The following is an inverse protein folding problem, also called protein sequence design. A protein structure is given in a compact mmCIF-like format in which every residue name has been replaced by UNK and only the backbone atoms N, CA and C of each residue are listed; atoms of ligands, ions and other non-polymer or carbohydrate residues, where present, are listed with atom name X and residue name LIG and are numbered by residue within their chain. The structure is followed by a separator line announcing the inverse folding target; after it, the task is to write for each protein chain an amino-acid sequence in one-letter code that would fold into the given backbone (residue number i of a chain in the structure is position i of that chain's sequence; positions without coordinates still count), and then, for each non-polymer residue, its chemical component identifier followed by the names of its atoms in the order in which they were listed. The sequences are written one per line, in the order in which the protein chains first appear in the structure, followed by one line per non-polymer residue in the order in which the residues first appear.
data_IF_008616839620
#
_entry.id   IF_008616839620
#
_cell.length_a   1.000
_cell.length_b   1.000
_cell.length_c   1.000
_cell.angle_alpha   90.00
_cell.angle_beta   90.00
_cell.angle_gamma   90.00
#
_symmetry.space_group_name_H-M   'P 1'
#
loop_
_entity.id
_entity.type
_entity.pdbx_description
1 polymer ?
#
# COMPACT_ATOMS: atom_id res chain seq x y z
N UNK A 1 -30.31 40.95 21.13
CA UNK A 1 -28.94 40.59 20.73
C UNK A 1 -28.93 39.45 19.42
N UNK A 2 -30.02 38.17 19.11
CA UNK A 2 -29.89 36.93 19.03
C UNK A 2 -30.37 37.68 17.02
N UNK A 3 -31.52 38.23 16.59
CA UNK A 3 -32.17 38.54 15.79
C UNK A 3 -30.90 38.89 14.40
N UNK A 4 -29.96 39.66 15.15
CA UNK A 4 -28.92 40.25 14.09
C UNK A 4 -27.75 39.15 13.83
N UNK A 5 -27.27 38.22 14.67
CA UNK A 5 -26.32 37.44 14.27
C UNK A 5 -27.07 36.30 13.91
N UNK A 6 -28.66 35.75 13.40
CA UNK A 6 -28.90 34.61 12.50
C UNK A 6 -28.55 34.60 10.60
N UNK A 7 -29.08 36.08 10.63
CA UNK A 7 -28.48 35.72 9.30
C UNK A 7 -27.11 35.71 8.84
N UNK A 8 -25.85 36.23 9.70
CA UNK A 8 -24.60 36.01 9.69
C UNK A 8 -24.24 34.51 9.93
N UNK A 9 -24.91 33.78 10.56
CA UNK A 9 -24.49 32.51 10.80
C UNK A 9 -25.44 31.43 9.82
N UNK A 10 -26.20 31.78 8.97
CA UNK A 10 -26.90 31.37 8.29
C UNK A 10 -25.81 31.73 6.62
N UNK A 11 -25.37 32.33 6.58
CA UNK A 11 -23.75 32.86 5.48
C UNK A 11 -23.43 32.36 5.37
N UNK A 12 -22.57 32.11 6.54
CA UNK A 12 -21.38 30.83 7.32
C UNK A 12 -21.79 29.50 7.24
N UNK A 13 -23.21 29.05 7.14
CA UNK A 13 -23.14 27.67 7.05
C UNK A 13 -23.47 27.41 5.37
N UNK A 14 -24.22 28.57 4.91
CA UNK A 14 -24.15 28.72 3.16
C UNK A 14 -22.15 28.44 2.50
N UNK A 15 -21.44 29.49 3.41
CA UNK A 15 -20.35 28.89 3.57
C UNK A 15 -19.22 27.91 3.04
N UNK A 16 -19.71 27.55 4.50
CA UNK A 16 -19.13 25.80 4.59
C UNK A 16 -19.74 25.03 3.88
N UNK A 17 -21.08 25.03 3.11
CA UNK A 17 -21.28 23.85 2.28
C UNK A 17 -21.13 24.18 0.73
N UNK A 18 -20.69 25.19 0.71
CA UNK A 18 -20.24 25.62 -0.96
C UNK A 18 -18.40 25.17 -1.07
N UNK A 19 -17.57 25.22 0.66
CA UNK A 19 -16.44 24.35 0.62
C UNK A 19 -16.45 22.93 0.77
N UNK A 20 -17.40 22.68 1.67
CA UNK A 20 -17.27 21.43 1.30
C UNK A 20 -17.72 20.41 0.19
N UNK A 21 -18.96 21.06 -0.55
CA UNK A 21 -19.07 20.42 -1.72
C UNK A 21 -17.88 20.82 -2.93
N UNK A 22 -16.85 21.82 -2.83
CA UNK A 22 -15.39 22.21 -3.19
C UNK A 22 -14.84 20.93 -3.19
N UNK A 23 -14.50 20.78 -1.94
CA UNK A 23 -13.48 20.05 -1.28
C UNK A 23 -13.58 18.76 -1.98
N UNK A 24 -15.24 17.97 -1.72
CA UNK A 24 -15.65 16.92 -2.43
C UNK A 24 -15.45 16.20 -3.82
N UNK A 25 -15.44 17.82 -4.68
CA UNK A 25 -15.03 17.76 -6.37
C UNK A 25 -13.76 17.67 -6.10
N UNK A 26 -12.94 18.63 -5.21
CA UNK A 26 -11.18 18.00 -5.31
C UNK A 26 -10.72 16.70 -4.81
N UNK A 27 -11.36 15.94 -3.84
CA UNK A 27 -11.19 14.38 -3.46
C UNK A 27 -11.42 13.07 -4.56
N UNK A 28 -12.57 13.84 -5.34
CA UNK A 28 -13.30 12.93 -6.64
C UNK A 28 -12.00 13.00 -7.75
N UNK A 29 -11.97 14.29 -8.01
CA UNK A 29 -10.51 14.34 -8.83
C UNK A 29 -9.27 13.80 -8.65
N UNK A 30 -8.88 13.79 -7.37
CA UNK A 30 -7.62 13.42 -7.01
C UNK A 30 -8.15 11.56 -6.76
N UNK A 31 -8.99 11.12 -6.72
CA UNK A 31 -9.46 9.86 -6.77
C UNK A 31 -9.24 8.88 -8.21
N UNK A 32 -9.83 10.25 -9.53
CA UNK A 32 -9.82 9.91 -10.74
C UNK A 32 -8.60 9.76 -10.94
N UNK A 33 -7.73 10.67 -10.40
CA UNK A 33 -6.46 10.39 -10.91
C UNK A 33 -5.26 9.29 -10.25
N UNK A 34 -5.58 9.20 -9.15
CA UNK A 34 -5.09 8.11 -8.39
C UNK A 34 -5.35 6.71 -9.41
N UNK A 35 -6.79 6.56 -9.50
CA UNK A 35 -7.40 5.53 -10.34
C UNK A 35 -6.51 5.26 -11.71
N UNK A 36 -6.07 6.31 -12.57
CA UNK A 36 -5.57 6.58 -13.76
C UNK A 36 -4.05 6.08 -13.25
N UNK A 37 -3.18 6.28 -12.29
CA UNK A 37 -1.98 6.38 -11.69
C UNK A 37 -1.57 4.64 -11.72
N UNK A 38 -2.60 4.36 -11.19
CA UNK A 38 -3.17 2.83 -10.81
C UNK A 38 -3.16 1.94 -12.20
N UNK A 39 -4.31 2.52 -12.61
CA UNK A 39 -4.22 1.83 -14.20
C UNK A 39 -3.21 2.11 -15.13
N UNK A 40 -2.36 2.77 -15.36
CA UNK A 40 -1.53 2.81 -16.28
C UNK A 40 -0.01 2.60 -15.71
N UNK A 41 0.33 1.94 -14.07
CA UNK A 41 1.14 1.08 -13.53
C UNK A 41 0.67 -0.47 -13.59
N UNK A 42 -0.27 -0.99 -13.80
CA UNK A 42 -0.54 -2.09 -13.96
C UNK A 42 -0.64 -2.53 -15.50
N UNK A 43 -0.75 -0.91 -16.70
CA UNK A 43 -0.09 -1.64 -17.79
C UNK A 43 1.23 -1.24 -17.74
N UNK A 44 2.44 -0.77 -17.35
CA UNK A 44 3.24 -1.32 -17.72
C UNK A 44 4.08 -2.13 -16.96
N UNK A 45 3.65 -2.65 -15.95
CA UNK A 45 3.94 -4.18 -15.34
C UNK A 45 3.73 -5.02 -16.49
N UNK A 46 2.25 -5.22 -17.14
CA UNK A 46 2.40 -5.76 -17.81
C UNK A 46 3.38 -6.06 -19.09
N UNK A 47 3.84 -4.94 -19.62
CA UNK A 47 4.55 -4.22 -20.71
C UNK A 47 5.54 -4.96 -20.57
N UNK A 48 6.54 -5.05 -18.67
CA UNK A 48 7.71 -5.29 -18.43
C UNK A 48 8.04 -6.57 -18.56
N UNK A 49 6.65 -7.44 -17.86
CA UNK A 49 6.74 -8.87 -18.21
C UNK A 49 6.64 -9.40 -19.41
N UNK A 50 5.82 -8.82 -20.59
CA UNK A 50 5.78 -9.35 -21.96
C UNK A 50 7.81 -8.98 -22.26
N UNK A 51 8.08 -8.04 -21.71
CA UNK A 51 9.13 -7.82 -22.34
C UNK A 51 10.57 -8.53 -21.52
N UNK A 52 10.30 -9.10 -20.19
CA UNK A 52 11.13 -10.18 -20.12
C UNK A 52 11.04 -11.50 -20.25
N UNK A 53 9.66 -11.98 -20.85
CA UNK A 53 9.17 -13.07 -21.72
C UNK A 53 9.87 -13.42 -22.60
N UNK A 54 10.24 -12.46 -23.72
CA UNK A 54 10.67 -11.95 -24.96
C UNK A 54 12.62 -11.83 -24.48
N UNK A 55 12.83 -11.17 -24.20
CA UNK A 55 14.35 -11.29 -23.62
C UNK A 55 14.79 -12.78 -23.13
N UNK A 56 13.66 -13.90 -22.40
CA UNK A 56 14.14 -15.16 -21.91
C UNK A 56 14.03 -15.71 -23.64
N UNK A 57 12.99 -15.68 -23.92
CA UNK A 57 13.17 -16.30 -25.31
C UNK A 57 13.99 -16.17 -25.92
N UNK A 58 15.03 -15.19 -26.00
CA UNK A 58 15.70 -14.66 -27.18
C UNK A 58 17.10 -15.17 -26.23
N UNK A 59 16.93 -15.79 -24.91
CA UNK A 59 18.24 -16.46 -24.57
C UNK A 59 18.99 -15.53 -23.86
N UNK A 60 18.30 -14.11 -23.21
CA UNK A 60 19.26 -12.74 -22.75
C UNK A 60 18.37 -12.73 -21.73
N UNK A 61 19.02 -13.26 -20.30
CA UNK A 61 19.13 -13.11 -18.88
C UNK A 61 19.20 -11.74 -18.59
N UNK A 62 18.04 -11.03 -17.88
CA UNK A 62 18.40 -9.64 -17.26
C UNK A 62 19.17 -10.27 -15.46
N UNK A 63 19.99 -9.52 -15.55
CA UNK A 63 20.60 -9.70 -14.26
C UNK A 63 19.30 -9.46 -13.15
N UNK A 64 18.79 -10.62 -11.87
CA UNK A 64 17.63 -10.73 -11.54
C UNK A 64 18.37 -9.39 -10.21
N UNK A 65 17.23 -8.49 -10.17
CA UNK A 65 17.44 -6.96 -10.14
C UNK A 65 18.95 -6.27 -8.66
N UNK A 66 19.44 -5.80 -9.02
CA UNK A 66 20.91 -5.34 -8.77
C UNK A 66 20.84 -5.48 -7.28
N UNK A 67 22.06 -6.93 -7.76
CA UNK A 67 22.54 -8.05 -6.21
C UNK A 67 23.25 -6.82 -5.45
N UNK A 68 22.23 -6.47 -4.44
CA UNK A 68 23.17 -5.36 -3.18
C UNK A 68 24.39 -5.84 -3.04
N UNK A 69 25.53 -4.76 -3.49
CA UNK A 69 26.97 -5.09 -3.38
C UNK A 69 26.85 -5.44 -1.76
N UNK A 70 27.80 -6.71 -2.08
CA UNK A 70 27.82 -7.44 -0.89
C UNK A 70 29.01 -6.58 0.52
N UNK A 71 27.75 -5.67 1.26
CA UNK A 71 28.91 -5.24 2.56
C UNK A 71 29.99 -6.13 2.81
N UNK A 72 31.33 -6.10 2.97
CA UNK A 72 32.13 -6.26 4.05
C UNK A 72 33.13 -7.33 2.91
N UNK A 73 33.96 -7.02 2.45
CA UNK A 73 35.28 -7.47 2.73
C UNK A 73 36.34 -6.49 3.33
N UNK A 74 36.03 -6.53 4.37
CA UNK A 74 36.96 -5.96 5.07
C UNK A 74 38.55 -6.58 4.74
N UNK A 75 39.38 -5.91 4.46
CA UNK A 75 40.81 -6.39 4.15
C UNK A 75 41.49 -6.57 5.53
N UNK A 76 41.73 -7.50 5.82
CA UNK A 76 42.77 -7.96 6.87
C UNK A 76 43.95 -7.45 6.43
N UNK A 77 44.32 -6.95 7.50
CA UNK A 77 45.69 -6.24 7.58
C UNK A 77 47.03 -7.52 7.41
N UNK A 78 47.99 -6.76 6.94
CA UNK A 78 49.35 -7.60 6.52
C UNK A 78 50.26 -6.18 6.78
N UNK A 79 50.78 -6.55 8.39
CA UNK A 79 51.72 -5.49 8.77
C UNK A 79 53.53 -6.30 8.33
N UNK A 80 54.21 -4.97 7.58
CA UNK A 80 55.04 -5.31 6.62
C UNK A 80 56.26 -4.29 7.05
N UNK A 81 56.82 -4.14 7.81
CA UNK A 81 58.16 -3.20 8.14
C UNK A 81 59.35 -3.32 7.12
N UNK A 82 59.35 -2.26 7.21
CA UNK A 82 60.86 -1.86 5.99
C UNK A 82 61.31 -0.30 5.55
N UNK A 83 62.18 0.62 6.37
CA UNK A 83 62.53 1.54 6.23
C UNK A 83 63.16 2.35 5.15
N UNK A 84 63.11 3.46 4.63
CA UNK A 84 63.81 4.07 3.88
C UNK A 84 63.58 5.59 3.55
N UNK A 85 64.86 6.61 4.21
CA UNK A 85 64.72 7.97 4.31
C UNK A 85 64.37 8.67 3.14
N UNK A 86 63.51 9.65 2.85
CA UNK A 86 64.05 10.34 2.02
C UNK A 86 62.01 11.31 1.88
N UNK A 87 62.22 12.75 1.99
CA UNK A 87 61.42 13.66 1.86
C UNK A 87 59.78 13.84 2.48
N UNK A 88 59.66 14.92 2.77
CA UNK A 88 58.71 15.93 3.40
C UNK A 88 57.79 16.06 2.43
N UNK A 89 56.43 15.39 2.05
CA UNK A 89 55.65 15.39 1.22
C UNK A 89 54.58 17.20 2.30
N UNK A 90 54.76 17.56 1.20
CA UNK A 90 53.93 18.95 1.69
C UNK A 90 52.75 18.92 2.10
N UNK A 91 52.48 19.49 3.09
CA UNK A 91 50.85 19.45 4.04
C UNK A 91 49.69 19.04 3.13
N UNK A 92 49.36 17.76 3.99
CA UNK A 92 48.25 17.23 3.96
C UNK A 92 47.01 18.09 4.25
N UNK A 93 46.27 18.12 3.18
CA UNK A 93 45.41 19.11 3.07
C UNK A 93 44.26 18.77 3.93
N UNK A 94 43.70 18.51 5.35
CA UNK A 94 42.77 17.71 5.69
C UNK A 94 41.47 18.30 5.08
N UNK A 95 41.16 16.90 4.26
CA UNK A 95 40.20 16.77 3.59
C UNK A 95 39.14 17.15 4.10
N UNK A 96 38.38 18.10 4.80
CA UNK A 96 36.75 18.50 5.65
C UNK A 96 36.01 16.97 4.96
N UNK A 97 35.73 16.44 5.31
CA UNK A 97 34.82 15.15 5.12
C UNK A 97 33.73 15.95 5.92
N UNK A 98 33.03 16.28 4.67
CA UNK A 98 31.30 16.65 4.45
C UNK A 98 30.67 15.23 4.70
N UNK A 99 30.13 15.21 6.03
CA UNK A 99 29.21 14.02 6.41
C UNK A 99 27.92 14.19 5.81
N UNK A 100 27.24 13.89 4.49
CA UNK A 100 25.86 14.29 4.29
C UNK A 100 24.97 13.19 4.83
N UNK A 101 23.99 13.14 5.67
CA UNK A 101 23.40 12.41 5.99
C UNK A 101 21.79 12.23 4.60
N UNK A 102 22.34 11.44 3.97
CA UNK A 102 21.03 11.11 3.18
C UNK A 102 20.33 10.33 3.91
N UNK A 103 19.11 10.45 4.05
CA UNK A 103 17.90 9.47 4.17
C UNK A 103 17.77 8.77 2.61
N UNK A 104 17.56 7.75 2.67
CA UNK A 104 17.09 6.75 1.63
C UNK A 104 15.54 6.66 2.20
N UNK A 105 14.89 6.64 0.97
CA UNK A 105 13.26 5.78 1.50
C UNK A 105 13.48 3.79 1.98
N UNK A 106 13.49 3.63 3.16
CA UNK A 106 13.82 2.25 3.35
C UNK A 106 12.48 1.88 2.96
N UNK A 107 12.57 1.65 1.64
CA UNK A 107 10.76 0.31 1.22
C UNK A 107 11.48 -0.73 2.58
N UNK A 108 10.30 -1.61 2.66
CA UNK A 108 10.25 -2.75 2.95
C UNK A 108 10.05 -3.98 1.84
N UNK A 109 10.93 -4.71 2.12
CA UNK A 109 10.71 -5.78 0.72
C UNK A 109 10.58 -6.96 0.89
N UNK A 110 9.77 -7.18 1.61
CA UNK A 110 8.55 -8.36 2.22
C UNK A 110 8.98 -9.59 2.85
N UNK A 111 10.39 -9.17 3.70
CA UNK A 111 11.75 -10.02 4.20
C UNK A 111 11.95 -9.93 5.53
N UNK A 112 11.57 -8.78 5.87
CA UNK A 112 11.92 -8.10 7.09
C UNK A 112 11.59 -9.05 8.48
N UNK A 113 10.34 -9.62 8.52
CA UNK A 113 9.61 -10.75 9.51
C UNK A 113 9.74 -12.04 8.79
N UNK A 114 9.69 -13.01 9.98
CA UNK A 114 9.66 -14.46 10.10
C UNK A 114 8.57 -14.95 9.68
N UNK A 115 7.90 -13.94 10.37
CA UNK A 115 5.84 -14.18 10.37
C UNK A 115 5.31 -13.33 9.58
N UNK A 116 4.42 -13.81 8.69
CA UNK A 116 4.15 -13.11 7.66
C UNK A 116 2.47 -12.04 7.75
N UNK A 117 2.39 -12.59 9.18
CA UNK A 117 1.32 -11.70 9.42
C UNK A 117 1.91 -10.05 10.16
N UNK A 118 2.99 -10.32 10.66
CA UNK A 118 3.93 -9.25 11.25
C UNK A 118 4.38 -8.14 10.08
N UNK A 119 5.23 -9.51 9.18
CA UNK A 119 5.29 -8.73 7.82
C UNK A 119 4.29 -7.69 7.10
N UNK A 120 2.50 -8.41 7.06
CA UNK A 120 1.63 -7.66 5.90
C UNK A 120 1.29 -6.73 7.00
N UNK A 121 1.32 -6.54 8.93
CA UNK A 121 0.54 -5.82 9.64
C UNK A 121 1.61 -4.82 9.75
N UNK A 122 3.03 -4.42 9.57
CA UNK A 122 4.17 -3.59 9.39
C UNK A 122 4.05 -2.76 8.71
N UNK A 123 3.58 -3.68 7.18
CA UNK A 123 3.49 -2.98 5.91
C UNK A 123 2.17 -2.09 5.82
N UNK A 124 0.77 -2.59 6.70
CA UNK A 124 -0.42 -1.91 6.32
C UNK A 124 -0.19 -0.43 7.43
N UNK A 125 0.51 -0.50 8.52
CA UNK A 125 1.10 0.05 9.72
C UNK A 125 1.75 1.33 8.69
N UNK A 126 2.99 1.17 7.99
CA UNK A 126 4.02 1.96 7.29
C UNK A 126 3.21 2.75 6.36
N UNK A 127 2.09 2.39 5.66
CA UNK A 127 1.29 3.00 4.55
C UNK A 127 0.26 3.76 4.73
N UNK A 128 -0.49 3.26 6.50
CA UNK A 128 -1.73 4.20 7.19
C UNK A 128 -0.48 5.75 7.79
N UNK A 129 0.43 5.05 8.02
CA UNK A 129 2.01 6.56 8.30
C UNK A 129 1.92 7.21 7.59
N UNK A 130 2.21 6.72 6.56
CA UNK A 130 2.64 7.89 5.34
C UNK A 130 1.28 8.77 4.75
N UNK A 131 0.10 7.75 4.79
CA UNK A 131 -0.75 7.99 3.62
C UNK A 131 -2.16 9.51 4.65
N UNK A 132 -1.99 8.49 6.38
CA UNK A 132 -2.71 9.18 6.86
C UNK A 132 -2.42 10.63 7.78
N UNK A 133 -2.79 11.64 7.49
CA UNK A 133 -1.88 12.82 8.39
C UNK A 133 -2.05 13.42 9.69
N UNK A 134 -1.01 13.54 10.56
CA UNK A 134 -0.97 13.46 11.56
C UNK A 134 -1.84 13.66 12.72
N UNK A 135 -2.19 14.87 12.18
CA UNK A 135 -3.85 14.97 13.32
C UNK A 135 -4.97 14.57 12.73
N UNK A 136 -5.32 13.33 11.84
CA UNK A 136 -6.34 12.61 11.84
C UNK A 136 -6.36 11.00 12.16
N UNK A 137 -5.02 11.07 12.39
CA UNK A 137 -4.73 9.43 13.56
C UNK A 137 -5.73 8.84 14.25
N UNK A 138 -6.22 10.06 14.77
CA UNK A 138 -6.62 9.23 16.18
C UNK A 138 -8.38 9.51 15.46
N UNK A 139 -8.44 10.17 14.38
CA UNK A 139 -9.94 9.77 14.47
C UNK A 139 -10.04 8.42 13.25
N UNK A 140 -9.41 8.13 12.86
CA UNK A 140 -8.93 6.92 11.61
C UNK A 140 -7.88 5.89 12.07
N UNK A 141 -7.87 5.33 13.07
CA UNK A 141 -6.72 4.78 13.47
C UNK A 141 -7.06 2.96 13.00
N UNK A 142 -5.89 2.50 12.88
CA UNK A 142 -6.24 0.86 12.43
C UNK A 142 -6.85 -0.17 13.11
N UNK A 143 -8.11 -0.31 12.64
CA UNK A 143 -9.18 -1.20 13.18
C UNK A 143 -9.63 -2.58 12.37
N UNK A 144 -8.22 -3.60 13.01
CA UNK A 144 -8.83 -4.37 11.77
C UNK A 144 -7.97 -5.93 12.48
N UNK A 145 -8.57 -7.35 12.05
CA UNK A 145 -7.78 -8.50 11.97
C UNK A 145 -7.79 -8.92 10.74
N UNK A 146 -6.47 -9.84 11.04
CA UNK A 146 -6.67 -11.11 9.85
C UNK A 146 -7.75 -11.98 9.94
N UNK A 147 -8.36 -12.65 9.03
CA UNK A 147 -9.72 -13.84 8.98
C UNK A 147 -8.71 -15.22 8.81
N UNK A 148 -8.88 -16.43 9.45
CA UNK A 148 -8.46 -17.19 9.06
C UNK A 148 -8.06 -17.64 7.30
N UNK A 149 -7.33 -18.35 7.36
CA UNK A 149 -6.89 -18.24 5.94
C UNK A 149 -6.47 -17.19 5.07
N UNK A 150 -6.62 -15.74 5.37
CA UNK A 150 -6.03 -14.76 4.76
C UNK A 150 -5.18 -14.49 4.05
N UNK A 151 -3.94 -15.05 5.06
CA UNK A 151 -2.56 -14.59 4.66
C UNK A 151 -1.66 -15.93 3.92
N UNK A 152 -3.16 -17.14 3.61
CA UNK A 152 -2.76 -17.93 2.69
C UNK A 152 -3.32 -17.96 1.41
N UNK A 153 -4.21 -17.34 1.60
CA UNK A 153 -4.97 -16.67 0.30
C UNK A 153 -4.08 -15.94 -0.77
N UNK A 154 -3.44 -14.36 0.13
CA UNK A 154 -2.68 -13.58 -0.67
C UNK A 154 -1.58 -14.07 -0.82
N UNK A 155 -0.94 -15.08 -0.47
CA UNK A 155 0.31 -15.55 -0.84
C UNK A 155 -0.08 -16.50 -2.13
N UNK A 156 -1.32 -17.45 -2.29
CA UNK A 156 -2.01 -17.83 -3.24
C UNK A 156 -2.00 -17.04 -4.73
N UNK A 157 -3.03 -15.77 -4.27
CA UNK A 157 -3.50 -15.20 -4.86
C UNK A 157 -2.36 -13.57 -5.48
N UNK A 158 -1.97 -13.63 -4.58
CA UNK A 158 -0.81 -12.09 -4.70
C UNK A 158 0.87 -12.45 -4.93
N UNK A 159 1.08 -13.95 -4.18
CA UNK A 159 2.82 -13.84 -4.32
C UNK A 159 3.47 -14.21 -5.09
N UNK A 160 3.26 -13.84 -6.61
CA UNK A 160 4.00 -13.63 -7.71
C UNK A 160 3.72 -12.86 -8.66
N UNK A 161 2.04 -11.99 -8.06
CA UNK A 161 2.31 -10.42 -8.83
C UNK A 161 2.73 -9.23 -8.27
N UNK A 162 3.88 -8.48 -8.75
CA UNK A 162 4.53 -7.41 -8.40
C UNK A 162 3.60 -6.49 -7.85
N UNK A 163 2.63 -6.17 -9.10
CA UNK A 163 1.66 -4.58 -8.87
C UNK A 163 0.59 -5.16 -7.70
N UNK A 164 0.23 -5.85 -7.46
CA UNK A 164 -0.71 -5.86 -6.31
C UNK A 164 -0.42 -6.41 -5.38
N UNK A 165 0.94 -6.82 -5.04
CA UNK A 165 1.48 -7.29 -4.17
C UNK A 165 1.60 -5.65 -3.87
N UNK A 166 2.17 -4.99 -4.05
CA UNK A 166 2.52 -3.97 -3.53
C UNK A 166 1.10 -2.54 -3.28
N UNK A 167 0.22 -2.98 -4.26
CA UNK A 167 -0.96 -2.21 -3.69
C UNK A 167 -1.89 -2.63 -2.38
N UNK A 168 -1.57 -3.63 -2.08
CA UNK A 168 -2.02 -4.56 -0.72
C UNK A 168 -2.55 -3.61 0.22
N UNK A 169 -0.92 -3.17 0.61
CA UNK A 169 -0.55 -2.36 1.87
C UNK A 169 -1.60 -1.13 2.00
N UNK A 170 -1.75 -0.61 0.95
CA UNK A 170 -2.34 0.70 0.85
C UNK A 170 -3.73 0.51 0.70
N UNK A 171 -4.76 -0.88 0.16
CA UNK A 171 -5.86 -0.97 0.30
C UNK A 171 -6.48 -1.28 1.43
N UNK A 172 -5.58 -2.18 2.06
CA UNK A 172 -5.58 -2.76 3.37
C UNK A 172 -5.76 -1.49 4.79
N UNK A 173 -4.65 -0.53 4.03
CA UNK A 173 -4.88 0.35 5.58
C UNK A 173 -5.48 1.34 5.15
N UNK A 174 -6.14 1.48 3.53
CA UNK A 174 -7.75 2.37 3.59
C UNK A 174 -8.48 2.21 4.33
N UNK A 175 -8.60 0.50 4.32
CA UNK A 175 -10.21 0.13 4.42
C UNK A 175 -10.33 -0.10 6.43
N UNK A 176 -8.91 -0.29 6.70
CA UNK A 176 -8.55 -0.62 8.15
C UNK A 176 -8.94 1.21 9.23
N UNK A 177 -8.68 2.10 8.31
CA UNK A 177 -9.07 3.63 8.54
C UNK A 177 -10.19 3.92 8.34
N UNK A 178 -10.97 3.07 7.88
CA UNK A 178 -12.50 4.23 7.58
C UNK A 178 -12.56 4.81 6.36
N UNK A 179 -11.64 4.73 5.23
CA UNK A 179 -11.58 5.04 4.12
C UNK A 179 -12.07 4.63 2.95
N UNK A 180 -12.88 3.49 2.86
CA UNK A 180 -13.21 2.25 1.60
C UNK A 180 -13.63 3.38 0.74
N UNK A 181 -14.04 4.28 0.99
CA UNK A 181 -14.39 5.12 -0.62
C UNK A 181 -13.12 5.42 -1.11
N UNK A 182 -11.81 5.87 -0.74
CA UNK A 182 -10.91 5.77 -1.29
C UNK A 182 -9.68 4.22 -2.21
N UNK A 183 -10.72 3.35 -1.90
CA UNK A 183 -10.37 2.11 -2.85
C UNK A 183 -11.40 1.59 -4.19
N UNK A 184 -10.86 1.03 -5.12
CA UNK A 184 -11.40 0.79 -6.31
C UNK A 184 -12.71 0.14 -6.34
N UNK A 185 -13.97 0.72 -6.71
CA UNK A 185 -15.11 -0.62 -6.50
C UNK A 185 -15.44 -0.67 -5.45
N UNK A 186 -15.39 -0.26 -4.23
CA UNK A 186 -15.68 -0.74 -2.76
C UNK A 186 -17.31 -1.27 -2.98
N UNK A 187 -17.92 -2.19 -2.54
CA UNK A 187 -19.05 -2.68 -2.92
C UNK A 187 -19.50 -3.83 -1.89
N UNK A 188 -20.76 -3.93 -1.32
CA UNK A 188 -21.26 -4.55 -1.02
C UNK A 188 -21.16 -6.35 -1.73
N UNK A 189 -20.57 -7.64 -0.99
CA UNK A 189 -20.69 -8.69 -1.50
C UNK A 189 -21.90 -9.09 -1.60
N UNK A 190 -22.80 -9.80 -2.37
CA UNK A 190 -23.94 -10.14 -2.40
C UNK A 190 -24.04 -11.64 -2.69
N UNK A 191 -25.18 -11.97 -2.34
CA UNK A 191 -25.11 -13.68 -2.38
C UNK A 191 -25.84 -14.33 -3.58
N UNK A 192 -25.97 -13.21 -5.25
CA UNK A 192 -25.98 -13.71 -6.26
C UNK A 192 -26.08 -12.56 -7.35
N UNK A 193 -25.97 -13.22 -8.78
CA UNK A 193 -24.87 -12.29 -9.22
C UNK A 193 -26.77 -11.30 -9.78
N UNK A 194 -27.85 -11.50 -9.44
CA UNK A 194 -28.69 -10.67 -9.87
C UNK A 194 -28.89 -9.01 -8.69
N UNK A 195 -29.31 -8.16 -9.56
CA UNK A 195 -29.29 -6.54 -9.33
C UNK A 195 -29.51 -5.87 -7.69
N UNK A 196 -30.77 -6.98 -7.52
CA UNK A 196 -31.35 -7.16 -6.19
C UNK A 196 -30.92 -8.51 -5.28
N UNK A 197 -29.89 -9.23 -5.54
CA UNK A 197 -29.24 -10.19 -4.38
C UNK A 197 -29.18 -9.36 -3.19
N UNK A 198 -29.85 -10.12 -2.08
CA UNK A 198 -29.37 -9.56 -0.50
C UNK A 198 -27.67 -9.82 -0.50
N UNK A 199 -27.09 -8.61 0.32
CA UNK A 199 -26.05 -8.72 0.95
C UNK A 199 -25.52 -10.00 1.91
N UNK A 200 -24.74 -10.48 1.56
CA UNK A 200 -23.64 -11.30 2.65
C UNK A 200 -23.40 -10.85 4.09
N UNK A 201 -24.46 -11.26 5.49
CA UNK A 201 -24.26 -11.05 6.55
C UNK A 201 -23.92 -12.47 7.10
N UNK A 202 -23.06 -12.33 7.74
CA UNK A 202 -22.67 -13.21 8.61
C UNK A 202 -23.15 -13.82 9.53
N UNK A 203 -23.49 -15.01 9.98
CA UNK A 203 -24.86 -15.25 10.96
C UNK A 203 -24.39 -15.06 12.27
N UNK A 204 -23.07 -15.65 12.60
CA UNK A 204 -22.78 -15.83 14.00
C UNK A 204 -22.83 -14.46 14.86
N UNK A 205 -22.69 -13.16 14.26
CA UNK A 205 -22.26 -11.68 14.56
C UNK A 205 -22.71 -10.40 13.49
N UNK A 206 -23.71 -10.93 12.76
CA UNK A 206 -24.11 -10.09 11.40
C UNK A 206 -23.06 -9.08 11.17
N UNK A 207 -21.93 -9.46 10.69
CA UNK A 207 -20.81 -8.96 10.01
C UNK A 207 -21.10 -8.73 8.45
N UNK A 208 -20.82 -7.87 7.81
CA UNK A 208 -21.42 -7.39 6.67
C UNK A 208 -20.23 -7.79 5.53
N UNK A 209 -20.57 -8.49 4.58
CA UNK A 209 -18.96 -8.79 3.81
C UNK A 209 -19.38 -7.82 2.41
N UNK A 210 -17.97 -7.42 2.06
CA UNK A 210 -17.50 -6.17 1.10
C UNK A 210 -16.55 -6.84 0.78
N UNK A 211 -16.71 -6.77 -0.97
CA UNK A 211 -15.37 -5.91 -1.82
C UNK A 211 -15.04 -5.24 -2.35
N UNK A 212 -13.67 -5.22 -2.65
CA UNK A 212 -12.65 -4.37 -3.59
C UNK A 212 -11.88 -4.59 -4.53
N UNK A 213 -11.79 -4.23 -5.70
CA UNK A 213 -11.06 -4.62 -6.49
C UNK A 213 -9.53 -3.83 -6.16
N UNK A 214 -8.33 -5.03 -6.16
CA UNK A 214 -6.86 -4.56 -6.25
C UNK A 214 -6.59 -4.20 -7.84
N UNK A 215 -6.90 -4.49 -8.96
CA UNK A 215 -6.51 -4.11 -9.86
C UNK A 215 -7.66 -3.69 -10.91
N UNK A 216 -7.04 -2.81 -11.65
CA UNK A 216 -8.12 -2.10 -12.64
C UNK A 216 -7.85 -2.77 -13.76
N UNK A 217 -9.29 -3.03 -14.80
CA UNK A 217 -8.87 -3.08 -16.49
C UNK A 217 -7.99 -4.46 -16.67
N UNK A 218 -7.55 -5.15 -16.24
CA UNK A 218 -7.12 -6.53 -15.93
C UNK A 218 -7.87 -7.98 -15.92
N UNK A 219 -7.75 -8.96 -17.16
CA UNK A 219 -8.21 -10.12 -17.00
C UNK A 219 -7.47 -10.81 -16.02
N UNK A 220 -8.83 -11.60 -15.08
CA UNK A 220 -8.81 -12.34 -13.57
C UNK A 220 -8.40 -10.91 -12.73
N UNK A 221 -8.92 -9.97 -12.32
CA UNK A 221 -8.59 -8.85 -11.49
C UNK A 221 -8.66 -9.48 -10.26
N UNK A 222 -7.47 -9.35 -9.40
CA UNK A 222 -7.66 -9.53 -8.11
C UNK A 222 -8.90 -9.22 -7.33
N UNK A 223 -9.60 -9.33 -6.31
CA UNK A 223 -10.72 -9.05 -5.11
C UNK A 223 -10.22 -9.43 -4.24
N UNK A 224 -10.06 -8.11 -2.93
CA UNK A 224 -10.08 -8.11 -1.34
C UNK A 224 -11.71 -8.29 -1.19
N UNK A 225 -11.54 -9.22 -0.48
CA UNK A 225 -13.06 -9.58 0.51
C UNK A 225 -12.66 -9.65 1.67
N UNK A 226 -13.94 -8.65 2.40
CA UNK A 226 -13.62 -8.24 3.96
C UNK A 226 -14.89 -8.51 4.79
N UNK A 227 -14.97 -8.44 6.05
CA UNK A 227 -16.23 -7.88 6.55
C UNK A 227 -15.47 -6.95 7.48
N UNK A 228 -17.35 -6.15 7.66
CA UNK A 228 -17.26 -4.74 8.28
C UNK A 228 -17.90 -5.66 9.70
N UNK A 229 -17.23 -5.59 10.83
CA UNK A 229 -17.88 -6.15 12.08
C UNK A 229 -18.90 -5.07 12.64
N UNK A 230 -20.01 -5.71 13.44
CA UNK A 230 -20.92 -4.97 14.25
C UNK A 230 -20.15 -3.26 15.50
N UNK A 231 -18.90 -3.75 15.90
CA UNK A 231 -18.23 -2.62 16.78
C UNK A 231 -17.41 -2.31 15.65
N UNK A 232 -17.44 -1.73 14.13
CA UNK A 232 -16.86 -0.88 12.91
C UNK A 232 -15.26 -1.71 12.83
N UNK A 233 -14.52 -2.25 13.35
CA UNK A 233 -13.88 -2.90 12.88
C UNK A 233 -13.69 -4.00 12.00
N UNK A 234 -12.71 -4.10 10.89
CA UNK A 234 -12.41 -4.64 10.08
C UNK A 234 -11.57 -6.45 9.99
N UNK A 235 -12.34 -7.18 9.16
CA UNK A 235 -11.85 -8.65 9.06
C UNK A 235 -11.41 -8.56 7.86
N UNK A 236 -10.12 -8.57 7.44
CA UNK A 236 -9.90 -9.03 6.10
C UNK A 236 -10.10 -10.58 5.83
N UNK A 237 -10.59 -11.40 5.02
CA UNK A 237 -11.12 -12.69 4.81
C UNK A 237 -10.22 -13.24 3.89
N UNK A 238 -10.65 -13.03 2.53
CA UNK A 238 -9.44 -13.37 1.49
C UNK A 238 -9.12 -12.76 0.32
N UNK A 239 -8.19 -13.02 -0.46
CA UNK A 239 -7.80 -12.43 -1.78
C UNK A 239 -7.63 -13.14 -2.70
N UNK A 240 -8.96 -13.10 -3.80
CA UNK A 240 -9.36 -13.87 -4.77
C UNK A 240 -9.08 -13.52 -6.09
N UNK A 241 -9.15 -14.35 -6.84
CA UNK A 241 -8.98 -14.35 -8.79
C UNK A 241 -10.74 -14.41 -9.05
N UNK A 242 -11.05 -13.37 -9.38
CA UNK A 242 -12.73 -12.58 -9.49
C UNK A 242 -13.94 -13.09 -8.13
N UNK A 243 -15.02 -12.78 -8.52
CA UNK A 243 -16.01 -13.05 -7.19
C UNK A 243 -15.87 -14.41 -6.51
N UNK A 244 -15.03 -14.98 -6.55
CA UNK A 244 -14.50 -16.13 -5.40
C UNK A 244 -15.12 -16.38 -4.44
N UNK A 245 -16.10 -17.47 -4.17
CA UNK A 245 -16.93 -17.12 -3.00
C UNK A 245 -15.86 -17.75 -1.66
N UNK A 246 -15.80 -16.99 -0.32
CA UNK A 246 -14.88 -17.69 0.67
C UNK A 246 -16.18 -18.87 0.91
N UNK A 247 -15.83 -20.46 1.32
CA UNK A 247 -16.21 -20.90 2.46
C UNK A 247 -16.70 -20.35 3.36
N UNK A 248 -18.23 -20.42 3.88
CA UNK A 248 -18.89 -20.32 5.15
C UNK A 248 -18.68 -20.82 6.12
#
# INVERSE_FOLDING_TARGET
MLRGRVPALRAQIHGLSAEIDRLRDALNTVNDENRYAWDEHDRLDQENALLRDRLTAAGLSLPGGVAGVPAGTAAAGTSGTSGASGRRPRGSRKLRVDRQTVYTECVLKGTEFTAPDDQLAEEIRLSWARNVDAPAKADHPLNYRFGDGFLASVEKTVGAGESARRKLPDVLAWIAAGYEDRTSRHHAFRAGTSGGAPRVVRHTDGAKAFRVDLETSTAAARRLHYWKLPDGSVEFHSVNLHDDYPTM
#
